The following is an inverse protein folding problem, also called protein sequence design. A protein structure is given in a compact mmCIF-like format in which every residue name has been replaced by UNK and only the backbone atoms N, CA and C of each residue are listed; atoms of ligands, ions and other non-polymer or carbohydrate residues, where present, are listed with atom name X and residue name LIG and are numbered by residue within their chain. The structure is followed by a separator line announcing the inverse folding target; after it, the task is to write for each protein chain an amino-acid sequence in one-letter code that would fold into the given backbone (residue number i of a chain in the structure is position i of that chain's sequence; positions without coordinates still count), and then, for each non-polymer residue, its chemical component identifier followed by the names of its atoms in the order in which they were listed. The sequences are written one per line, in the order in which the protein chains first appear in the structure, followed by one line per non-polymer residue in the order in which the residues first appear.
data_IF_320813208264
#
_entry.id   IF_320813208264
#
_cell.length_a   1.000
_cell.length_b   1.000
_cell.length_c   1.000
_cell.angle_alpha   90.00
_cell.angle_beta   90.00
_cell.angle_gamma   90.00
#
_symmetry.space_group_name_H-M   'P 1'
#
loop_
_entity.id
_entity.type
_entity.pdbx_description
1 polymer ?
#
# COMPACT_ATOMS: atom_id res chain seq x y z
N UNK A 1 -62.58 67.09 24.82
CA UNK A 1 -60.96 67.16 25.73
C UNK A 1 -60.29 65.98 25.22
N UNK A 2 -60.40 65.39 23.81
CA UNK A 2 -59.55 64.20 23.62
C UNK A 2 -57.88 63.62 23.30
N UNK A 3 -57.54 63.10 24.25
CA UNK A 3 -56.15 62.45 24.24
C UNK A 3 -56.57 61.86 23.24
N UNK A 4 -55.39 61.43 21.97
CA UNK A 4 -55.01 60.52 21.29
C UNK A 4 -53.77 59.58 21.33
N UNK A 5 -53.63 58.47 21.74
CA UNK A 5 -52.90 57.52 22.09
C UNK A 5 -52.13 57.36 20.82
N UNK A 6 -50.97 57.84 20.84
CA UNK A 6 -50.02 57.10 19.69
C UNK A 6 -49.48 55.40 19.79
N UNK A 7 -49.57 54.87 18.99
CA UNK A 7 -49.32 53.14 19.25
C UNK A 7 -48.14 53.28 19.01
N UNK A 8 -47.02 52.53 19.59
CA UNK A 8 -45.52 52.74 18.82
C UNK A 8 -45.42 51.41 18.21
N UNK A 9 -45.25 51.41 17.13
CA UNK A 9 -45.32 49.83 16.47
C UNK A 9 -43.48 49.43 16.34
N UNK A 10 -43.55 48.51 17.02
CA UNK A 10 -41.89 48.10 17.43
C UNK A 10 -41.41 47.48 15.87
N UNK A 11 -40.76 47.91 15.93
CA UNK A 11 -40.25 46.97 14.31
C UNK A 11 -39.65 46.15 14.76
N UNK A 12 -39.35 44.58 15.01
CA UNK A 12 -37.90 43.79 14.96
C UNK A 12 -37.57 43.23 13.43
N UNK A 13 -36.33 44.10 13.38
CA UNK A 13 -35.59 44.08 12.63
C UNK A 13 -34.92 42.29 12.70
N UNK A 14 -35.41 41.22 12.13
CA UNK A 14 -34.79 40.10 11.96
C UNK A 14 -33.33 39.94 11.46
N UNK A 15 -32.73 40.08 12.03
CA UNK A 15 -31.23 40.07 11.47
C UNK A 15 -30.61 38.52 11.33
N UNK A 16 -30.96 37.60 10.15
CA UNK A 16 -30.51 36.22 9.88
C UNK A 16 -29.02 36.70 10.04
N UNK A 17 -28.43 36.26 10.62
CA UNK A 17 -27.00 35.37 10.75
C UNK A 17 -27.15 34.41 9.63
N UNK A 18 -26.16 35.06 8.75
CA UNK A 18 -26.07 33.59 7.17
C UNK A 18 -24.48 33.37 8.02
N UNK A 19 -24.82 31.90 8.64
CA UNK A 19 -23.20 31.19 9.09
C UNK A 19 -22.30 30.81 7.52
N UNK A 20 -21.48 31.27 7.48
CA UNK A 20 -20.65 30.27 6.25
C UNK A 20 -20.85 29.38 6.44
N UNK A 21 -21.22 27.92 5.98
CA UNK A 21 -21.22 26.63 5.55
C UNK A 21 -19.19 26.30 5.00
N UNK A 22 -19.00 26.28 5.50
CA UNK A 22 -17.28 26.35 5.34
C UNK A 22 -17.29 24.49 4.47
N UNK A 23 -17.58 24.77 3.44
CA UNK A 23 -17.11 23.32 2.74
C UNK A 23 -15.93 22.97 2.85
N UNK A 24 -16.04 22.23 3.73
CA UNK A 24 -14.60 21.25 4.30
C UNK A 24 -14.45 19.96 2.78
N UNK A 25 -13.30 20.95 1.85
CA UNK A 25 -13.27 20.04 0.92
C UNK A 25 -12.87 19.05 1.51
N UNK A 26 -13.29 17.70 1.09
CA UNK A 26 -12.45 16.25 1.69
C UNK A 26 -11.49 16.23 0.93
N UNK A 27 -10.38 16.87 0.94
CA UNK A 27 -9.58 16.11 0.22
C UNK A 27 -9.10 14.82 -0.03
N UNK A 28 -9.41 13.80 -0.95
CA UNK A 28 -9.05 12.65 -1.29
C UNK A 28 -7.90 12.22 -0.94
N UNK A 29 -7.75 11.22 0.29
CA UNK A 29 -6.26 11.02 0.66
C UNK A 29 -5.33 10.67 -0.10
N UNK A 30 -4.29 11.05 -0.75
CA UNK A 30 -3.41 10.93 -1.39
C UNK A 30 -3.31 9.12 -2.02
N UNK A 31 -3.53 8.86 -2.93
CA UNK A 31 -3.12 7.38 -3.37
C UNK A 31 -2.00 7.18 -2.75
N UNK A 32 -1.94 5.63 -2.54
CA UNK A 32 -0.79 4.91 -1.91
C UNK A 32 0.49 4.38 -3.34
N UNK A 33 1.20 4.25 -3.23
CA UNK A 33 1.78 3.92 -4.07
C UNK A 33 1.86 2.30 -4.13
N UNK A 34 1.84 1.98 -5.03
CA UNK A 34 1.83 0.44 -5.54
C UNK A 34 2.63 -0.35 -5.59
N UNK A 35 3.09 -1.17 -5.08
CA UNK A 35 4.34 -2.21 -4.83
C UNK A 35 4.37 -3.25 -5.63
N UNK A 36 4.81 -4.28 -7.10
CA UNK A 36 5.27 -5.19 -7.23
C UNK A 36 6.40 -5.96 -6.31
N UNK A 37 6.35 -6.85 -5.41
CA UNK A 37 7.24 -7.49 -4.94
C UNK A 37 7.57 -9.03 -5.49
N UNK A 38 9.19 -9.25 -5.85
CA UNK A 38 9.54 -9.74 -6.76
C UNK A 38 10.80 -10.66 -5.81
N UNK A 39 10.47 -12.12 -5.87
CA UNK A 39 11.56 -12.64 -4.56
C UNK A 39 11.96 -14.30 -5.47
N UNK A 40 13.20 -14.48 -5.02
CA UNK A 40 13.98 -15.88 -4.95
C UNK A 40 12.89 -17.13 -4.40
N UNK A 41 12.53 -16.49 -3.23
CA UNK A 41 11.86 -17.68 -2.14
C UNK A 41 10.65 -17.04 -1.37
N UNK A 42 10.22 -17.61 -0.66
CA UNK A 42 9.44 -16.97 0.21
C UNK A 42 9.52 -18.00 1.24
N UNK A 43 10.14 -18.39 2.44
CA UNK A 43 10.44 -19.22 3.18
C UNK A 43 10.30 -18.85 4.69
N UNK A 44 10.03 -19.11 6.08
CA UNK A 44 10.18 -18.66 7.20
C UNK A 44 11.41 -18.16 7.44
N UNK A 45 12.08 -16.76 7.97
CA UNK A 45 13.18 -15.87 8.54
C UNK A 45 13.63 -16.05 6.98
N UNK A 46 13.22 -16.18 5.89
CA UNK A 46 13.50 -15.67 4.42
C UNK A 46 14.11 -14.28 4.34
N UNK A 47 14.92 -13.52 3.36
CA UNK A 47 14.84 -12.20 3.25
C UNK A 47 13.07 -11.62 3.06
N UNK A 48 13.04 -12.48 1.48
CA UNK A 48 11.52 -11.84 1.75
C UNK A 48 10.38 -11.68 2.74
N UNK A 49 10.63 -13.18 3.53
CA UNK A 49 9.74 -13.23 4.85
C UNK A 49 9.93 -11.62 5.79
N UNK A 50 11.59 -11.65 6.26
CA UNK A 50 11.34 -10.49 7.40
C UNK A 50 11.67 -9.56 6.68
N UNK A 51 11.45 -8.99 5.21
CA UNK A 51 11.55 -7.88 4.44
C UNK A 51 9.77 -7.06 4.45
N UNK A 52 9.14 -8.73 3.68
CA UNK A 52 7.93 -8.23 3.63
C UNK A 52 6.83 -8.04 4.17
N UNK A 53 7.36 -8.95 5.60
CA UNK A 53 6.27 -8.39 6.62
C UNK A 53 6.05 -6.82 7.28
N UNK A 54 7.39 -6.39 7.18
CA UNK A 54 6.88 -4.96 7.51
C UNK A 54 6.53 -4.17 5.95
N UNK A 55 5.96 -4.65 5.20
CA UNK A 55 5.32 -3.65 3.78
C UNK A 55 3.96 -4.14 4.08
N UNK A 56 3.50 -5.41 4.24
CA UNK A 56 2.28 -6.11 4.65
C UNK A 56 1.34 -5.49 5.53
N UNK A 57 1.89 -5.53 6.34
CA UNK A 57 1.05 -4.58 7.69
C UNK A 57 1.88 -3.62 8.54
N UNK A 58 1.08 -2.46 8.93
CA UNK A 58 1.58 -1.75 10.25
C UNK A 58 2.64 -2.48 11.22
N UNK A 59 4.10 -2.09 11.37
CA UNK A 59 5.19 -2.34 12.13
C UNK A 59 5.41 -1.50 13.45
N UNK A 60 6.23 -1.56 14.23
CA UNK A 60 7.00 -1.16 15.37
C UNK A 60 8.10 -0.58 14.93
N UNK A 61 8.29 0.50 14.90
CA UNK A 61 9.27 1.13 14.80
C UNK A 61 9.81 2.42 15.72
N UNK A 62 10.87 2.47 16.68
CA UNK A 62 11.01 3.22 17.67
C UNK A 62 9.38 3.69 18.73
N UNK A 63 9.25 2.17 19.20
CA UNK A 63 8.16 1.49 20.12
C UNK A 63 6.53 2.51 19.31
N UNK A 64 6.56 3.14 18.21
CA UNK A 64 5.37 3.54 17.45
C UNK A 64 4.87 2.10 16.24
N UNK A 65 3.48 1.94 16.52
CA UNK A 65 3.21 1.69 15.02
C UNK A 65 3.44 2.27 13.84
N UNK A 66 3.51 1.82 12.82
CA UNK A 66 3.58 2.39 11.96
C UNK A 66 3.62 2.09 10.60
N UNK A 67 3.08 2.86 9.67
CA UNK A 67 2.62 2.22 8.36
C UNK A 67 3.36 2.09 7.16
N UNK A 68 3.42 1.24 6.31
CA UNK A 68 4.71 1.36 5.31
C UNK A 68 4.60 2.28 4.04
N UNK A 69 3.31 2.64 4.07
CA UNK A 69 3.01 4.15 3.26
C UNK A 69 2.66 3.61 2.19
N UNK A 70 3.02 2.54 1.71
CA UNK A 70 2.91 1.62 -0.03
C UNK A 70 1.83 0.42 0.17
N UNK A 71 1.17 -0.35 -0.57
CA UNK A 71 0.18 -1.10 -0.98
C UNK A 71 0.89 -2.44 -2.07
N UNK A 72 1.67 -3.06 -1.16
CA UNK A 72 2.00 -4.40 -1.96
C UNK A 72 0.70 -4.96 -2.89
N UNK A 73 0.63 -4.96 -4.32
CA UNK A 73 0.10 -5.61 -4.98
C UNK A 73 0.05 -6.83 -5.74
N UNK A 74 1.15 -7.46 -5.60
CA UNK A 74 1.67 -8.06 -6.62
C UNK A 74 2.79 -9.40 -5.71
N UNK A 75 2.71 -10.35 -6.12
CA UNK A 75 3.70 -11.44 -5.96
C UNK A 75 4.46 -12.01 -7.23
N UNK A 76 5.74 -12.37 -7.41
CA UNK A 76 6.63 -13.11 -7.84
C UNK A 76 7.47 -13.77 -7.12
N UNK A 77 7.45 -15.19 -6.98
CA UNK A 77 8.26 -15.78 -6.78
C UNK A 77 9.23 -16.94 -7.81
N UNK A 78 10.39 -17.14 -7.75
CA UNK A 78 11.00 -17.64 -8.95
C UNK A 78 11.27 -19.12 -8.47
N UNK A 79 10.94 -19.60 -7.20
CA UNK A 79 10.85 -20.62 -6.67
C UNK A 79 10.00 -20.87 -5.48
N UNK A 80 9.47 -21.99 -5.58
CA UNK A 80 8.45 -22.31 -4.63
C UNK A 80 8.66 -23.68 -4.03
N UNK A 81 9.86 -23.60 -2.57
CA UNK A 81 10.28 -24.92 -2.06
C UNK A 81 9.66 -25.30 -1.16
N UNK A 82 9.47 -26.33 -0.62
CA UNK A 82 9.03 -26.74 0.92
C UNK A 82 8.89 -25.97 1.91
N UNK A 83 7.58 -25.46 2.58
CA UNK A 83 7.78 -24.45 3.16
C UNK A 83 7.46 -23.01 2.56
N UNK A 84 7.29 -23.17 0.95
CA UNK A 84 6.58 -21.34 0.91
C UNK A 84 5.74 -20.71 1.23
N UNK A 85 5.51 -19.98 1.76
CA UNK A 85 5.18 -18.99 2.36
C UNK A 85 3.50 -18.27 1.35
N UNK A 86 4.22 -18.00 0.23
CA UNK A 86 3.77 -17.27 -1.33
C UNK A 86 2.09 -17.70 -1.11
N UNK A 87 1.52 -19.05 -1.26
CA UNK A 87 -0.09 -19.27 -1.28
C UNK A 87 -0.60 -18.55 0.08
N UNK A 88 -0.09 -18.77 0.99
CA UNK A 88 -0.80 -18.49 2.54
C UNK A 88 -1.13 -17.34 2.56
N UNK A 89 0.14 -16.20 1.87
CA UNK A 89 0.64 -15.15 2.29
C UNK A 89 -0.48 -14.18 1.08
N UNK A 90 -0.20 -14.79 -0.09
CA UNK A 90 -0.82 -14.23 -0.75
C UNK A 90 -3.01 -14.11 -0.89
N UNK A 91 -3.27 -15.51 0.01
CA UNK A 91 -4.93 -15.47 0.49
C UNK A 91 -4.81 -14.71 1.29
N UNK A 92 -4.41 -14.61 2.51
CA UNK A 92 -4.26 -14.10 4.00
C UNK A 92 -4.31 -12.06 3.44
N UNK A 93 -4.11 -11.57 2.02
CA UNK A 93 -3.66 -10.25 2.21
C UNK A 93 -4.10 -9.89 1.16
N UNK A 94 -4.67 -10.92 -0.16
CA UNK A 94 -5.47 -10.88 -1.02
C UNK A 94 -4.51 -10.38 -1.99
N UNK A 95 -3.82 -10.77 -2.54
CA UNK A 95 -2.43 -10.13 -3.12
C UNK A 95 -1.93 -11.26 -4.15
N UNK A 96 -2.71 -11.29 -5.39
CA UNK A 96 -2.24 -12.00 -6.24
C UNK A 96 -0.96 -12.87 -6.77
N UNK A 97 -0.53 -13.81 -6.73
CA UNK A 97 0.66 -14.20 -6.99
C UNK A 97 0.46 -14.75 -8.71
N UNK A 98 2.08 -13.95 -9.33
CA UNK A 98 2.21 -14.37 -10.86
C UNK A 98 2.92 -15.27 -11.15
N UNK A 99 2.88 -15.85 -12.45
CA UNK A 99 3.97 -16.93 -12.96
C UNK A 99 5.32 -16.07 -13.39
N UNK A 100 5.06 -14.85 -13.92
CA UNK A 100 6.20 -14.26 -14.42
C UNK A 100 6.68 -12.47 -13.90
N UNK A 101 7.70 -12.23 -13.95
CA UNK A 101 8.03 -10.97 -13.27
C UNK A 101 7.23 -9.77 -14.05
N UNK A 102 6.72 -9.60 -15.69
CA UNK A 102 5.64 -8.97 -16.55
C UNK A 102 4.40 -9.23 -15.97
N UNK A 103 4.12 -10.39 -15.53
CA UNK A 103 2.85 -10.78 -14.77
C UNK A 103 2.37 -9.52 -13.55
N UNK A 104 3.63 -9.72 -12.86
CA UNK A 104 3.87 -9.02 -11.51
C UNK A 104 3.39 -7.66 -11.19
N UNK A 105 4.20 -6.75 -12.49
CA UNK A 105 4.47 -5.37 -13.18
C UNK A 105 3.49 -5.14 -13.37
N UNK A 106 2.63 -5.53 -14.13
CA UNK A 106 1.39 -5.49 -15.38
C UNK A 106 0.02 -5.53 -14.58
N UNK A 107 -0.13 -6.61 -13.60
CA UNK A 107 -0.89 -7.06 -12.52
C UNK A 107 -1.66 -8.08 -13.76
N UNK A 108 -1.26 -8.77 -14.55
CA UNK A 108 -1.56 -9.55 -15.37
C UNK A 108 -1.87 -9.00 -17.05
N UNK A 109 -1.44 -7.42 -17.17
CA UNK A 109 -2.27 -6.90 -18.12
C UNK A 109 -1.16 -6.59 -18.93
N UNK A 110 -0.88 -5.63 -20.11
CA UNK A 110 -0.39 -5.21 -21.12
C UNK A 110 1.16 -4.31 -20.78
N UNK A 111 0.72 -3.39 -19.83
CA UNK A 111 1.56 -1.94 -19.20
C UNK A 111 1.92 -2.30 -17.88
N UNK A 112 2.66 -1.76 -17.57
CA UNK A 112 3.34 -1.28 -16.36
C UNK A 112 1.88 -0.77 -15.44
N UNK A 113 1.80 -1.69 -14.13
CA UNK A 113 0.85 -1.29 -13.20
C UNK A 113 1.05 -0.63 -12.22
N UNK A 114 2.23 -1.03 -11.73
CA UNK A 114 2.81 -0.50 -10.01
C UNK A 114 3.83 0.70 -10.32
N UNK A 115 4.06 1.26 -9.35
CA UNK A 115 4.77 2.66 -9.06
C UNK A 115 5.87 2.45 -8.51
N UNK A 116 6.29 1.03 -8.21
CA UNK A 116 7.62 0.65 -7.33
C UNK A 116 7.69 -1.33 -7.61
N UNK A 117 8.73 -0.87 -7.39
CA UNK A 117 9.40 -3.25 -7.27
C UNK A 117 10.34 -2.84 -6.09
N UNK A 118 9.77 -3.74 -5.25
CA UNK A 118 10.55 -4.57 -4.55
C UNK A 118 11.41 -5.98 -4.88
N UNK A 119 12.37 -5.93 -5.04
CA UNK A 119 13.57 -6.72 -5.64
C UNK A 119 14.28 -7.69 -4.25
N UNK A 120 13.49 -8.53 -4.44
CA UNK A 120 14.37 -9.33 -3.14
C UNK A 120 15.03 -11.02 -3.86
N UNK A 121 16.37 -10.68 -4.44
CA UNK A 121 17.19 -11.63 -5.16
C UNK A 121 17.83 -12.88 -4.18
N UNK A 122 17.82 -13.31 -2.88
CA UNK A 122 18.31 -13.53 -1.88
C UNK A 122 17.88 -15.06 -1.36
N UNK A 123 18.34 -16.05 -1.21
CA UNK A 123 18.14 -16.99 -1.03
C UNK A 123 17.39 -18.55 -2.27
N UNK A 124 17.44 -19.31 -1.77
CA UNK A 124 16.62 -20.61 -3.22
C UNK A 124 17.51 -21.52 -3.65
N UNK A 125 17.21 -21.83 -4.17
CA UNK A 125 18.22 -23.05 -4.99
C UNK A 125 19.30 -22.66 -6.50
N UNK A 126 20.01 -22.40 -5.84
CA UNK A 126 20.65 -21.41 -7.52
C UNK A 126 21.84 -22.32 -7.78
N UNK A 127 22.81 -22.65 -8.59
CA UNK A 127 24.10 -22.17 -8.91
C UNK A 127 25.13 -21.64 -8.55
N UNK A 128 26.19 -22.55 -8.46
CA UNK A 128 27.51 -21.88 -7.40
C UNK A 128 28.46 -21.77 -8.67
N UNK A 129 29.50 -20.52 -8.34
CA UNK A 129 30.45 -20.22 -9.19
C UNK A 129 31.81 -20.76 -8.29
N UNK A 130 32.69 -21.44 -9.26
CA UNK A 130 33.91 -22.42 -8.94
C UNK A 130 34.37 -21.56 -7.32
N UNK A 131 34.01 -20.54 -7.29
CA UNK A 131 34.67 -19.93 -5.90
C UNK A 131 33.70 -20.39 -4.94
N UNK A 132 32.33 -21.06 -4.93
CA UNK A 132 31.21 -21.10 -3.89
C UNK A 132 30.41 -20.13 -3.92
N UNK A 133 30.40 -19.15 -4.82
CA UNK A 133 29.39 -17.76 -4.56
C UNK A 133 27.95 -18.35 -5.31
N UNK A 134 26.97 -18.36 -4.59
CA UNK A 134 25.60 -18.12 -4.89
C UNK A 134 25.51 -17.46 -6.42
N UNK A 135 24.68 -17.68 -7.72
CA UNK A 135 24.40 -17.30 -8.72
C UNK A 135 23.14 -16.24 -8.83
N UNK A 136 22.68 -15.78 -7.18
CA UNK A 136 21.20 -15.25 -7.70
C UNK A 136 20.79 -14.90 -9.01
N UNK A 137 19.83 -14.93 -9.31
CA UNK A 137 18.98 -14.23 -10.72
C UNK A 137 18.94 -12.86 -10.50
N UNK A 138 19.95 -12.06 -9.82
CA UNK A 138 19.40 -10.38 -9.71
C UNK A 138 19.31 -9.71 -10.69
N UNK A 139 20.13 -10.04 -11.73
CA UNK A 139 20.58 -9.35 -13.71
C UNK A 139 18.81 -9.57 -14.20
N UNK A 140 18.15 -10.64 -14.13
CA UNK A 140 17.15 -11.40 -14.49
C UNK A 140 15.73 -10.46 -14.01
N UNK A 141 16.41 -9.86 -12.22
CA UNK A 141 15.13 -8.93 -11.97
C UNK A 141 14.86 -7.64 -11.97
N UNK A 142 15.94 -7.37 -12.75
CA UNK A 142 16.26 -5.74 -13.68
C UNK A 142 16.02 -6.13 -15.33
#
# INVERSE_FOLDING_TARGET
MNHSLLSRRTFLATTALAAPVLLSATRKPPKRPTVAAIYTSFTHRSHAHVILENFLQPYLFNGKRTDPGVDVVSFYADQSPTGDMTPAISKQFDIPAFKTIEGALCLGGKKLAVDAVLSIGEHGNYPRTKLGQVMYPRKRFF
#
